data_IF_531008486629
#
_entry.id   IF_531008486629
#
_cell.length_a   1.000
_cell.length_b   1.000
_cell.length_c   1.000
_cell.angle_alpha   90.00
_cell.angle_beta   90.00
_cell.angle_gamma   90.00
#
_symmetry.space_group_name_H-M   'P 1'
#
loop_
_entity.id
_entity.type
_entity.pdbx_description
1 polymer ?
#
# COMPACT_ATOMS: atom_id res chain seq x y z
N UNK A 1 -32.61 14.43 5.72
CA UNK A 1 -31.16 14.50 5.49
C UNK A 1 -31.16 15.64 6.68
N UNK A 2 -30.55 14.78 8.21
CA UNK A 2 -30.34 15.70 9.42
C UNK A 2 -29.00 16.73 9.54
N UNK A 3 -28.84 17.66 9.90
CA UNK A 3 -27.66 18.30 9.86
C UNK A 3 -26.39 17.55 10.67
N UNK A 4 -26.71 16.94 11.42
CA UNK A 4 -26.14 16.14 12.33
C UNK A 4 -25.47 14.84 11.09
N UNK A 5 -25.88 14.13 10.49
CA UNK A 5 -25.52 13.46 9.32
C UNK A 5 -24.08 14.46 8.55
N UNK A 6 -24.69 15.71 7.92
CA UNK A 6 -24.08 16.41 7.18
C UNK A 6 -22.78 16.68 8.35
N UNK A 7 -22.75 16.68 9.35
CA UNK A 7 -21.55 17.75 9.94
C UNK A 7 -20.65 16.56 10.54
N UNK A 8 -20.84 15.10 10.46
CA UNK A 8 -20.33 13.72 10.64
C UNK A 8 -19.77 13.33 9.50
N UNK A 9 -20.39 14.17 8.12
CA UNK A 9 -19.46 13.82 6.90
C UNK A 9 -18.81 15.11 6.58
N UNK A 10 -18.88 16.58 7.20
CA UNK A 10 -17.71 17.22 7.56
C UNK A 10 -16.49 16.89 8.25
N UNK A 11 -16.11 16.13 8.70
CA UNK A 11 -15.22 16.33 9.67
C UNK A 11 -14.20 15.16 9.51
N UNK A 12 -14.30 14.50 7.93
CA UNK A 12 -13.05 13.41 7.42
C UNK A 12 -12.85 13.66 6.13
N UNK A 13 -12.33 14.66 6.11
CA UNK A 13 -11.87 15.21 4.95
C UNK A 13 -10.24 14.02 5.19
N UNK A 14 -10.68 13.15 3.94
CA UNK A 14 -9.51 12.31 3.07
C UNK A 14 -8.41 12.42 3.63
N UNK A 15 -7.26 12.29 3.35
CA UNK A 15 -6.01 12.51 3.09
C UNK A 15 -5.96 13.10 1.57
N UNK A 16 -6.74 12.15 0.48
CA UNK A 16 -6.63 12.55 -0.94
C UNK A 16 -7.37 14.31 -1.11
N UNK A 17 -8.29 14.58 -0.32
CA UNK A 17 -8.88 15.90 -0.20
C UNK A 17 -7.98 17.00 0.27
N UNK A 18 -7.44 16.36 1.18
CA UNK A 18 -6.41 17.89 1.65
C UNK A 18 -4.92 18.01 0.52
N UNK A 19 -4.68 16.98 0.01
CA UNK A 19 -3.92 17.30 -0.74
C UNK A 19 -4.17 17.42 -2.27
N UNK A 20 -5.27 17.53 -2.93
CA UNK A 20 -6.18 18.18 -3.85
C UNK A 20 -5.80 20.10 -3.25
N UNK A 21 -5.20 20.64 -2.45
CA UNK A 21 -4.71 21.81 -1.76
C UNK A 21 -3.26 22.05 -2.02
N UNK A 22 -2.96 22.34 -3.07
CA UNK A 22 -0.91 21.80 -3.35
C UNK A 22 -0.11 23.28 -2.46
N UNK A 23 -1.20 23.94 -1.72
CA UNK A 23 -0.53 24.88 -0.91
C UNK A 23 -0.48 24.19 0.28
N UNK A 24 -0.77 22.97 0.90
CA UNK A 24 -0.38 22.22 1.88
C UNK A 24 0.37 20.96 1.68
N UNK A 25 1.86 21.67 2.26
CA UNK A 25 3.35 20.42 2.04
C UNK A 25 3.09 19.86 2.83
N UNK A 26 2.60 19.88 4.06
CA UNK A 26 2.49 19.04 5.25
C UNK A 26 1.43 17.84 4.70
N UNK A 27 -0.01 18.06 4.30
CA UNK A 27 -0.34 17.45 3.56
C UNK A 27 0.07 15.87 2.26
N UNK A 28 0.90 16.74 1.93
CA UNK A 28 1.95 15.83 0.53
C UNK A 28 2.66 15.29 1.69
N UNK A 29 3.28 15.67 2.27
CA UNK A 29 4.38 14.79 2.86
C UNK A 29 3.89 13.61 3.66
N UNK A 30 2.51 13.64 4.32
CA UNK A 30 1.63 12.87 5.26
C UNK A 30 0.91 12.16 4.04
N UNK A 31 1.01 12.39 2.93
CA UNK A 31 0.51 11.35 1.85
C UNK A 31 1.50 11.03 0.98
N UNK A 32 2.54 11.27 0.76
CA UNK A 32 3.88 10.63 0.13
C UNK A 32 4.29 9.47 1.64
N UNK A 33 4.52 9.91 2.38
CA UNK A 33 5.03 8.93 3.63
C UNK A 33 3.98 7.54 3.90
N UNK A 34 2.60 8.17 3.59
CA UNK A 34 1.45 6.87 3.52
C UNK A 34 1.60 5.99 2.40
N UNK A 35 1.44 6.38 0.86
CA UNK A 35 1.38 5.66 -0.46
C UNK A 35 3.14 5.14 -0.17
N UNK A 36 4.02 5.83 -0.16
CA UNK A 36 5.21 4.77 -0.64
C UNK A 36 5.44 3.56 -0.81
N UNK A 37 5.34 2.80 0.42
CA UNK A 37 4.69 1.50 0.91
C UNK A 37 4.68 0.90 -0.44
N UNK A 38 3.11 1.12 -0.40
CA UNK A 38 2.11 0.95 -1.41
C UNK A 38 2.62 1.15 -3.08
N UNK A 39 3.18 2.05 -2.93
CA UNK A 39 3.69 2.13 -4.91
C UNK A 39 4.52 1.17 -4.78
N UNK A 40 5.79 1.00 -3.87
CA UNK A 40 7.10 0.27 -3.61
C UNK A 40 6.96 -1.30 -3.86
N UNK A 41 5.45 -1.97 -3.13
CA UNK A 41 5.06 -3.03 -3.45
C UNK A 41 4.51 -3.37 -4.68
N UNK A 42 3.83 -1.88 -5.44
CA UNK A 42 3.52 -2.38 -6.55
C UNK A 42 4.21 -2.87 -8.20
N UNK A 43 6.11 -1.31 -7.76
CA UNK A 43 6.88 -1.71 -8.49
C UNK A 43 7.48 -3.29 -8.12
N UNK A 44 7.51 -3.40 -7.10
CA UNK A 44 8.33 -5.29 -7.27
C UNK A 44 7.23 -5.93 -7.51
N UNK A 45 6.38 -5.89 -7.46
CA UNK A 45 5.22 -6.68 -8.31
C UNK A 45 5.59 -7.30 -9.65
N UNK A 46 5.84 -5.47 -10.38
CA UNK A 46 6.12 -5.61 -11.68
C UNK A 46 7.46 -6.19 -12.32
N UNK A 47 8.02 -6.36 -11.19
CA UNK A 47 9.70 -6.95 -11.25
C UNK A 47 10.36 -5.77 -11.27
N UNK A 48 10.07 -4.41 -11.03
CA UNK A 48 11.10 -3.56 -11.24
C UNK A 48 12.43 -3.32 -10.17
N UNK A 49 13.86 -3.35 -10.76
CA UNK A 49 14.88 -3.51 -9.82
C UNK A 49 14.88 -2.59 -8.65
N UNK A 50 15.66 -3.73 -7.30
CA UNK A 50 15.76 -2.27 -6.58
C UNK A 50 16.57 -0.81 -6.34
N UNK A 51 17.39 -0.86 -7.28
CA UNK A 51 18.40 0.23 -8.16
C UNK A 51 17.59 1.03 -8.40
N UNK A 52 16.46 0.48 -9.49
CA UNK A 52 15.33 1.83 -10.04
C UNK A 52 14.01 2.27 -9.31
N UNK A 53 13.92 1.23 -8.30
CA UNK A 53 12.76 1.46 -7.77
C UNK A 53 12.53 2.71 -6.90
N UNK A 54 13.47 2.93 -5.99
CA UNK A 54 13.75 4.22 -5.63
C UNK A 54 13.32 5.36 -6.66
N UNK A 55 13.95 5.75 -7.91
CA UNK A 55 13.53 6.58 -8.42
C UNK A 55 12.28 6.65 -8.82
N UNK A 56 12.00 5.92 -9.30
CA UNK A 56 10.33 5.37 -10.00
C UNK A 56 9.63 5.73 -9.08
N UNK A 57 9.80 5.60 -7.21
CA UNK A 57 8.51 5.84 -6.42
C UNK A 57 8.89 7.40 -6.70
N UNK A 58 9.76 8.07 -6.89
CA UNK A 58 9.94 9.57 -7.03
C UNK A 58 9.06 10.32 -7.87
N UNK A 59 9.57 9.50 -9.28
CA UNK A 59 8.76 9.81 -10.37
C UNK A 59 7.03 9.50 -10.18
N UNK A 60 6.35 8.46 -9.73
CA UNK A 60 5.48 8.06 -9.41
C UNK A 60 4.45 9.38 -8.57
N UNK A 61 5.20 9.87 -7.74
CA UNK A 61 4.92 11.17 -6.95
C UNK A 61 4.61 12.44 -7.72
N UNK A 62 6.13 12.35 -8.04
CA UNK A 62 5.90 13.68 -8.30
C UNK A 62 4.58 13.97 -9.74
N UNK A 63 4.56 12.42 -10.13
CA UNK A 63 3.46 12.44 -11.55
C UNK A 63 1.96 12.70 -10.77
N UNK A 64 1.94 12.29 -9.88
CA UNK A 64 0.40 12.32 -8.58
C UNK A 64 0.15 13.61 -8.35
N UNK A 65 1.52 14.44 -7.75
CA UNK A 65 1.81 15.73 -7.45
C UNK A 65 0.46 16.96 -8.11
N UNK A 66 1.32 16.81 -9.96
CA UNK A 66 1.04 17.23 -10.72
C UNK A 66 -0.46 17.03 -11.25
N UNK A 67 -1.00 15.90 -10.25
CA UNK A 67 -2.46 15.27 -11.83
C UNK A 67 -3.34 15.39 -10.11
N UNK A 68 -3.19 14.77 -8.89
CA UNK A 68 -4.40 14.96 -7.85
C UNK A 68 -5.21 16.42 -7.77
N UNK A 69 -4.54 17.47 -8.38
CA UNK A 69 -5.60 18.27 -8.60
C UNK A 69 -6.40 18.48 -9.28
N UNK A 70 -5.97 17.88 -10.44
CA UNK A 70 -7.12 17.53 -11.42
C UNK A 70 -8.16 16.67 -11.68
N UNK A 71 -8.52 15.90 -10.05
CA UNK A 71 -8.90 14.65 -10.49
C UNK A 71 -9.81 14.88 -9.70
N UNK A 72 -10.87 14.37 -9.84
CA UNK A 72 -12.62 14.37 -9.47
C UNK A 72 -12.40 13.38 -8.60
N UNK A 73 -11.71 13.20 -7.26
CA UNK A 73 -11.64 12.23 -6.41
C UNK A 73 -13.12 11.51 -6.18
N UNK A 74 -13.80 12.23 -5.96
CA UNK A 74 -15.54 11.98 -5.44
C UNK A 74 -15.69 10.67 -6.63
N UNK A 75 -15.18 10.96 -8.05
CA UNK A 75 -15.74 10.37 -9.00
C UNK A 75 -14.65 8.91 -9.56
N UNK A 76 -13.75 9.12 -8.42
CA UNK A 76 -13.01 7.44 -8.52
C UNK A 76 -13.44 6.56 -8.18
N UNK A 77 -13.96 5.41 -8.61
CA UNK A 77 -14.21 4.08 -8.10
C UNK A 77 -13.37 3.42 -6.66
N UNK A 78 -12.19 3.45 -6.80
CA UNK A 78 -10.97 3.26 -5.80
C UNK A 78 -9.78 4.35 -6.17
N UNK A 79 -9.16 4.70 -5.05
CA UNK A 79 -8.15 5.44 -5.40
C UNK A 79 -6.31 4.53 -5.62
N UNK A 80 -7.07 3.30 -4.72
CA UNK A 80 -5.99 2.53 -5.02
C UNK A 80 -5.65 2.08 -6.34
N UNK A 81 -6.48 1.68 -7.15
CA UNK A 81 -6.63 0.82 -8.42
C UNK A 81 -5.90 2.27 -9.43
N UNK A 82 -6.65 3.72 -9.22
CA UNK A 82 -5.70 4.59 -9.87
C UNK A 82 -3.97 4.89 -9.63
N UNK A 83 -3.67 4.58 -8.74
CA UNK A 83 -2.36 4.87 -7.72
C UNK A 83 -1.78 3.29 -8.66
N UNK A 84 -2.48 2.76 -8.48
CA UNK A 84 -1.34 1.52 -8.84
C UNK A 84 -1.32 1.21 -10.81
N UNK A 85 -2.44 1.50 -11.75
CA UNK A 85 -2.10 2.12 -12.66
C UNK A 85 -0.47 3.01 -12.95
N UNK A 86 -1.63 4.27 -12.75
CA UNK A 86 0.05 6.03 -12.28
C UNK A 86 1.20 4.83 -12.55
N UNK A 87 1.50 4.04 -11.49
CA UNK A 87 2.72 3.16 -11.22
C UNK A 87 3.13 2.29 -12.27
N UNK A 88 2.35 1.87 -12.44
CA UNK A 88 2.48 0.71 -13.47
C UNK A 88 2.80 1.33 -15.02
N UNK A 89 2.35 2.77 -15.47
CA UNK A 89 2.49 3.75 -16.14
C UNK A 89 3.88 4.05 -16.10
N UNK A 90 3.89 4.38 -14.90
CA UNK A 90 5.48 5.07 -14.90
C UNK A 90 6.81 4.13 -14.83
N UNK A 91 6.63 2.88 -14.80
CA UNK A 91 7.03 1.26 -15.11
C UNK A 91 7.59 1.59 -16.12
N UNK A 92 6.50 1.44 -16.90
CA UNK A 92 6.70 1.27 -18.30
C UNK A 92 7.42 2.34 -19.29
N UNK A 93 7.09 3.46 -18.86
CA UNK A 93 7.87 4.88 -19.22
C UNK A 93 9.29 4.84 -19.22
N UNK A 94 9.72 4.51 -18.02
CA UNK A 94 10.95 4.13 -17.48
C UNK A 94 11.80 3.20 -18.64
N UNK A 95 10.98 1.89 -18.39
CA UNK A 95 12.02 0.64 -18.92
C UNK A 95 12.14 0.91 -20.49
N UNK A 96 10.92 1.18 -21.22
CA UNK A 96 10.65 1.99 -22.43
C UNK A 96 12.04 2.94 -22.69
N UNK A 97 12.25 3.94 -22.26
CA UNK A 97 13.25 4.70 -22.09
C UNK A 97 14.86 3.98 -21.31
N UNK A 98 14.97 3.19 -20.47
CA UNK A 98 16.09 2.64 -20.17
C UNK A 98 16.73 1.73 -21.86
N UNK A 99 15.92 1.08 -22.14
CA UNK A 99 15.72 0.26 -23.81
C UNK A 99 16.51 1.28 -24.96
N UNK A 100 15.70 2.32 -24.63
CA UNK A 100 16.15 3.01 -25.84
C UNK A 100 17.00 3.81 -26.24
N UNK A 101 17.89 4.06 -24.59
CA UNK A 101 18.85 4.94 -24.78
C UNK A 101 20.14 3.10 -24.65
N UNK A 102 19.97 2.46 -23.82
CA UNK A 102 20.71 1.31 -24.39
C UNK A 102 20.88 0.37 -25.71
N UNK A 103 19.21 0.40 -26.41
CA UNK A 103 19.69 0.32 -27.91
C UNK A 103 20.31 1.43 -28.80
N UNK A 104 20.71 2.38 -28.11
CA UNK A 104 21.11 3.81 -29.18
C UNK A 104 23.15 3.13 -29.08
N UNK A 105 23.19 2.88 -28.43
CA UNK A 105 24.86 2.40 -27.67
C UNK A 105 24.92 0.81 -27.92
N UNK A 106 23.92 -0.27 -28.31
CA UNK A 106 25.06 -1.27 -28.20
C UNK A 106 24.47 -1.75 -29.56
N UNK A 107 23.30 -1.20 -30.27
CA UNK A 107 22.74 -1.79 -31.91
C UNK A 107 22.31 -3.48 -31.55
N UNK A 108 21.00 -3.94 -31.35
CA UNK A 108 20.06 -5.23 -31.11
C UNK A 108 20.35 -5.86 -29.85
N UNK A 109 19.74 -5.42 -29.46
CA UNK A 109 18.80 -6.72 -28.24
C UNK A 109 17.41 -6.62 -28.17
N UNK A 110 16.78 -7.66 -28.84
CA UNK A 110 15.12 -7.85 -27.99
C UNK A 110 15.00 -7.78 -26.82
N UNK A 111 14.24 -7.03 -26.02
CA UNK A 111 13.70 -6.57 -24.71
C UNK A 111 12.91 -7.05 -24.19
N UNK A 112 13.04 -8.87 -23.45
CA UNK A 112 11.78 -9.14 -22.93
C UNK A 112 11.03 -8.21 -22.12
N UNK A 113 12.26 -7.48 -21.54
CA UNK A 113 11.14 -6.32 -20.67
C UNK A 113 10.17 -5.60 -20.70
N UNK A 114 9.99 -5.29 -22.17
CA UNK A 114 9.03 -4.48 -22.83
C UNK A 114 7.79 -5.49 -22.91
N UNK A 115 7.92 -6.37 -23.51
CA UNK A 115 6.84 -7.79 -24.02
C UNK A 115 6.19 -8.16 -22.44
N UNK A 116 6.99 -8.00 -21.61
CA UNK A 116 6.17 -8.12 -20.35
C UNK A 116 5.73 -7.17 -19.81
N UNK A 117 5.76 -6.20 -19.94
CA UNK A 117 5.14 -5.15 -19.60
C UNK A 117 3.91 -4.62 -20.55
N UNK A 118 4.00 -4.97 -21.86
CA UNK A 118 2.83 -5.01 -22.71
C UNK A 118 2.07 -6.41 -22.43
N UNK A 119 2.30 -7.56 -21.92
CA UNK A 119 1.55 -8.56 -21.88
C UNK A 119 0.44 -7.95 -20.77
N UNK A 120 0.82 -7.39 -19.75
CA UNK A 120 0.26 -7.06 -18.51
C UNK A 120 -1.01 -6.49 -18.86
N UNK A 121 -2.27 -6.74 -18.28
CA UNK A 121 -3.43 -6.39 -18.77
C UNK A 121 -4.03 -5.43 -17.51
N UNK A 122 -5.16 -5.10 -18.03
CA UNK A 122 -5.79 -3.97 -16.66
C UNK A 122 -6.21 -4.73 -15.76
N UNK A 123 -6.78 -6.38 -15.86
CA UNK A 123 -7.26 -7.21 -14.87
C UNK A 123 -6.30 -7.77 -14.15
N UNK A 124 -4.86 -7.92 -14.42
CA UNK A 124 -3.87 -8.50 -14.02
C UNK A 124 -3.24 -6.73 -12.87
N UNK A 125 -3.25 -5.93 -13.59
CA UNK A 125 -3.06 -4.45 -13.01
C UNK A 125 -4.28 -4.36 -11.40
N UNK A 126 -5.30 -4.52 -11.67
CA UNK A 126 -6.35 -4.26 -10.52
C UNK A 126 -6.58 -5.71 -9.64
N UNK A 127 -5.59 -6.97 -9.57
CA UNK A 127 -5.15 -7.98 -8.96
C UNK A 127 -4.26 -7.45 -8.33
N UNK A 128 -3.07 -6.78 -8.88
CA UNK A 128 -1.72 -6.61 -8.32
C UNK A 128 -2.18 -5.28 -7.11
N UNK A 129 -2.91 -4.27 -7.79
CA UNK A 129 -3.84 -3.32 -6.93
C UNK A 129 -4.12 -3.93 -5.64
N UNK A 130 -4.92 -4.92 -5.74
CA UNK A 130 -5.65 -5.14 -4.50
C UNK A 130 -4.60 -5.92 -3.57
N UNK A 131 -4.05 -7.32 -3.89
CA UNK A 131 -3.51 -7.59 -3.54
C UNK A 131 -1.88 -7.03 -2.80
N UNK A 132 -1.48 -5.99 -3.14
CA UNK A 132 -0.33 -5.07 -2.81
C UNK A 132 -0.84 -4.15 -2.12
N UNK A 133 -2.34 -3.95 -1.65
CA UNK A 133 -3.02 -2.74 -1.02
C UNK A 133 -4.03 -3.63 0.68
N UNK A 134 -3.91 -5.02 -0.04
CA UNK A 134 -4.17 -6.01 1.27
C UNK A 134 -3.25 -5.96 2.31
N UNK A 135 -1.70 -6.53 1.46
CA UNK A 135 -0.80 -6.49 1.89
C UNK A 135 0.05 -5.06 3.15
N UNK A 136 0.29 -4.54 2.10
CA UNK A 136 0.51 -3.01 2.77
C UNK A 136 -0.37 -2.67 3.92
N UNK A 137 -1.84 -2.78 3.65
CA UNK A 137 -3.02 -1.90 4.97
C UNK A 137 -3.01 -3.55 6.07
N UNK A 138 -2.44 -4.63 5.63
CA UNK A 138 -2.29 -5.52 7.23
C UNK A 138 -1.06 -5.23 7.77
N UNK A 139 0.15 -4.70 6.84
CA UNK A 139 1.21 -4.49 7.53
C UNK A 139 1.54 -3.22 8.46
N UNK A 140 0.88 -2.40 7.58
CA UNK A 140 0.68 -1.29 8.68
C UNK A 140 -0.42 -0.90 9.43
N UNK A 141 -1.22 -1.82 9.73
CA UNK A 141 -2.32 -1.62 11.04
C UNK A 141 -1.37 -2.82 11.91
N UNK A 142 -0.77 -3.85 11.53
CA UNK A 142 0.20 -4.76 12.55
C UNK A 142 0.84 -3.95 13.43
N UNK A 143 2.25 -3.20 12.17
CA UNK A 143 2.36 -2.15 13.21
C UNK A 143 2.04 -0.71 13.75
N UNK A 144 0.80 -0.33 13.47
CA UNK A 144 0.36 0.68 14.08
C UNK A 144 -0.51 -0.02 15.76
N UNK A 145 -0.55 -1.24 15.48
CA UNK A 145 -1.32 -2.38 16.85
C UNK A 145 -0.17 -2.36 17.59
N UNK A 146 1.04 -2.57 17.10
CA UNK A 146 2.19 -3.38 17.79
C UNK A 146 2.01 -2.73 19.19
N UNK A 147 2.72 -1.91 18.80
CA UNK A 147 2.61 -0.72 20.11
C UNK A 147 1.82 -0.42 21.28
N UNK A 148 0.58 -1.08 21.55
CA UNK A 148 -0.25 -1.70 22.52
C UNK A 148 -0.09 -2.73 22.82
N UNK A 149 0.44 -3.65 22.38
CA UNK A 149 0.84 -5.01 23.10
C UNK A 149 2.26 -5.33 23.48
N UNK A 150 2.53 -6.35 24.17
CA UNK A 150 3.66 -6.98 24.66
C UNK A 150 4.05 -7.52 23.51
N UNK A 151 5.87 -7.92 23.70
CA UNK A 151 6.33 -8.71 22.98
C UNK A 151 6.00 -9.98 22.47
N UNK A 152 5.54 -10.44 23.60
CA UNK A 152 5.40 -12.13 24.05
C UNK A 152 3.87 -12.42 23.03
N UNK A 153 2.90 -11.32 23.26
CA UNK A 153 2.10 -10.98 22.23
C UNK A 153 1.73 -11.39 21.00
N UNK A 154 3.27 -10.06 20.10
CA UNK A 154 3.35 -10.31 19.14
C UNK A 154 4.15 -11.33 18.29
N UNK A 155 4.89 -12.32 19.40
CA UNK A 155 5.66 -13.25 18.84
C UNK A 155 4.42 -14.30 19.01
N UNK A 156 3.38 -14.30 19.99
CA UNK A 156 2.16 -15.56 20.02
C UNK A 156 1.77 -14.60 18.24
N UNK A 157 1.27 -14.13 18.24
CA UNK A 157 0.37 -13.67 16.60
C UNK A 157 1.36 -14.38 15.59
N UNK A 158 2.88 -14.02 15.55
CA UNK A 158 3.91 -14.05 14.12
C UNK A 158 3.39 -14.92 13.88
N UNK A 159 4.09 -16.09 15.31
CA UNK A 159 3.72 -17.88 15.57
C UNK A 159 2.63 -18.58 14.48
N UNK A 160 1.63 -18.07 15.43
CA UNK A 160 0.61 -18.36 14.38
C UNK A 160 -0.03 -18.09 13.23
N UNK A 161 0.88 -16.97 12.38
CA UNK A 161 0.68 -16.20 11.07
C UNK A 161 1.54 -17.28 10.78
N UNK A 162 2.59 -17.79 10.78
CA UNK A 162 3.00 -18.85 10.36
C UNK A 162 2.80 -20.44 10.56
N UNK A 163 1.60 -20.32 11.06
CA UNK A 163 0.53 -21.61 10.58
C UNK A 163 1.08 -22.62 11.91
N UNK A 164 1.80 -21.97 12.97
CA UNK A 164 2.22 -22.63 14.26
C UNK A 164 1.01 -23.01 15.18
N UNK A 165 1.38 -23.84 16.14
CA UNK A 165 0.51 -24.38 17.33
C UNK A 165 0.24 -23.85 18.17
N UNK A 166 -1.10 -23.19 18.75
CA UNK A 166 -0.84 -22.00 19.79
C UNK A 166 -0.75 -23.01 21.28
N UNK A 167 -0.58 -24.00 21.48
CA UNK A 167 -0.60 -24.52 22.74
C UNK A 167 1.25 -24.79 22.79
N UNK A 168 1.62 -24.80 21.59
CA UNK A 168 3.33 -24.95 21.68
C UNK A 168 3.74 -23.59 21.67
N UNK A 169 3.52 -22.29 20.88
CA UNK A 169 3.59 -21.29 21.07
C UNK A 169 3.27 -21.10 22.71
N UNK A 170 2.05 -20.93 23.39
CA UNK A 170 2.06 -20.81 24.77
C UNK A 170 2.82 -21.07 25.74
N UNK A 171 3.46 -22.36 25.53
CA UNK A 171 5.07 -23.38 26.04
C UNK A 171 5.89 -22.69 26.04
N UNK A 172 6.24 -22.50 25.04
CA UNK A 172 7.45 -21.37 24.36
C UNK A 172 7.18 -20.45 25.01
N UNK A 173 6.40 -19.59 25.04
CA UNK A 173 6.47 -18.06 25.46
C UNK A 173 6.08 -18.01 27.15
N UNK A 174 6.18 -19.21 27.46
CA UNK A 174 5.84 -18.95 29.55
C UNK A 174 4.49 -18.60 29.85
N UNK A 175 3.84 -18.47 28.59
CA UNK A 175 2.24 -17.88 29.20
C UNK A 175 0.95 -19.74 29.08
N UNK A 176 0.07 -18.84 29.77
CA UNK A 176 -1.09 -19.92 29.76
C UNK A 176 -1.61 -20.29 29.03
N UNK A 177 -2.61 -21.49 28.11
CA UNK A 177 -3.30 -21.67 27.02
C UNK A 177 -4.19 -20.97 27.02
N UNK A 178 -5.09 -20.41 28.00
CA UNK A 178 -6.16 -19.29 28.08
C UNK A 178 -6.20 -17.80 28.17
N UNK A 179 -4.66 -17.64 28.32
CA UNK A 179 -3.83 -16.34 28.20
C UNK A 179 -3.53 -16.37 26.65
N UNK A 180 -2.99 -17.54 26.02
CA UNK A 180 -2.63 -17.29 24.78
C UNK A 180 -4.25 -16.85 23.94
N UNK A 181 -5.28 -17.64 24.05
CA UNK A 181 -6.18 -17.72 23.02
C UNK A 181 -7.11 -16.15 23.22
N UNK A 182 -6.89 -15.92 24.44
CA UNK A 182 -7.29 -14.34 24.83
C UNK A 182 -6.46 -13.39 24.02
N UNK A 183 -5.37 -13.30 24.18
CA UNK A 183 -4.51 -12.31 23.32
C UNK A 183 -4.86 -12.83 21.96
N UNK A 184 -4.63 -14.08 21.06
CA UNK A 184 -5.37 -13.86 19.97
C UNK A 184 -6.29 -13.31 19.39
N UNK A 185 -7.48 -13.07 20.44
CA UNK A 185 -8.81 -12.47 20.19
C UNK A 185 -8.66 -11.24 19.84
N UNK A 186 -8.42 -10.38 21.50
CA UNK A 186 -7.56 -9.48 21.67
C UNK A 186 -6.90 -8.75 19.96
N UNK A 187 -5.93 -9.31 20.00
CA UNK A 187 -4.85 -8.97 18.66
C UNK A 187 -5.95 -9.00 17.28
N UNK A 188 -6.52 -10.12 16.90
CA UNK A 188 -7.56 -10.27 15.71
C UNK A 188 -8.38 -8.93 15.63
N UNK A 189 -9.02 -8.64 16.81
CA UNK A 189 -10.44 -7.74 17.19
C UNK A 189 -9.61 -6.21 16.63
N UNK A 190 -8.38 -5.81 17.21
CA UNK A 190 -8.18 -4.79 17.38
C UNK A 190 -6.93 -4.30 15.91
N UNK A 191 -6.54 -5.71 14.96
CA UNK A 191 -6.17 -5.41 13.29
C UNK A 191 -7.05 -5.46 12.43
N UNK A 192 -8.28 -6.37 12.95
CA UNK A 192 -9.80 -6.08 12.00
C UNK A 192 -10.25 -4.30 12.36
N UNK A 193 -10.17 -3.91 13.10
CA UNK A 193 -10.14 -2.70 13.70
C UNK A 193 -9.59 -1.29 12.84
N UNK A 194 -8.43 -1.48 12.86
CA UNK A 194 -7.08 -0.80 12.25
C UNK A 194 -7.23 -0.99 11.00
N UNK A 195 -7.50 -2.08 10.33
CA UNK A 195 -7.70 -2.20 8.76
C UNK A 195 -8.61 -1.65 8.20
N UNK A 196 -10.08 -1.73 9.11
CA UNK A 196 -10.88 -0.68 8.44
C UNK A 196 -10.67 0.29 8.53
N UNK A 197 -10.28 1.25 9.57
CA UNK A 197 -10.04 2.42 9.71
C UNK A 197 -8.96 3.13 8.52
N UNK A 198 -7.64 2.52 8.64
CA UNK A 198 -7.10 2.77 7.01
C UNK A 198 -7.33 2.94 6.16
N UNK A 199 -8.72 1.88 5.61
CA UNK A 199 -8.97 1.97 4.34
C UNK A 199 -10.02 3.10 4.49
N UNK A 200 -10.87 3.30 5.56
CA UNK A 200 -11.88 4.77 5.27
C UNK A 200 -11.08 5.81 5.58
N UNK A 201 -9.67 5.98 5.80
CA UNK A 201 -8.70 7.00 6.03
C UNK A 201 -8.30 6.57 4.30
N UNK A 202 -7.24 6.07 3.98
CA UNK A 202 -6.62 5.90 2.59
C UNK A 202 -7.09 4.93 1.54
N UNK A 203 -8.22 4.96 1.83
CA UNK A 203 -9.06 4.30 0.30
C UNK A 203 -9.99 4.45 -0.35
#
# INVERSE_FOLDING_TARGET
>A
MNQEERETYRTRITLLEKVQNQYDNQAWDEFAASYQDYIYGVLRHLNIPYEDAGDLLQQVLLKLWKKLPEIEIHKLKRFRSYLAVTTRNCAHDYVRKKISDRNKHEKLRESNELEYFDSITMPDINRIAEQEWNNYIAGLALKNISQDFSDEAIDLFKGLMAEQDIKELAEKLGMGLSTAYRLKSRMKERLIAQIKSLNDYLG
#
